data_IF_300886099926
#
_entry.id   IF_300886099926
#
_cell.length_a   1.000
_cell.length_b   1.000
_cell.length_c   1.000
_cell.angle_alpha   90.00
_cell.angle_beta   90.00
_cell.angle_gamma   90.00
#
_symmetry.space_group_name_H-M   'P 1'
#
loop_
_entity.id
_entity.type
_entity.pdbx_description
1 polymer ?
#
# COMPACT_ATOMS: atom_id res chain seq x y z
N UNK A 1 12.92 -9.51 9.52
CA UNK A 1 13.43 -8.19 9.05
C UNK A 1 12.00 -7.80 8.28
N UNK A 2 11.75 -6.98 7.88
CA UNK A 2 10.17 -6.20 7.54
C UNK A 2 10.98 -5.09 6.70
N UNK A 3 10.63 -5.38 5.07
CA UNK A 3 11.05 -3.77 4.30
C UNK A 3 9.91 -3.06 4.27
N UNK A 4 9.75 -1.76 4.27
CA UNK A 4 8.86 -0.90 4.51
C UNK A 4 8.92 -0.23 3.25
N UNK A 5 8.33 0.33 2.09
CA UNK A 5 8.06 0.76 0.95
C UNK A 5 7.64 2.13 0.73
N UNK A 6 7.92 3.33 0.96
CA UNK A 6 7.46 4.47 0.69
C UNK A 6 7.72 4.99 -0.42
N UNK A 7 6.93 5.09 -1.67
CA UNK A 7 6.76 5.67 -2.77
C UNK A 7 6.80 7.52 -2.29
N UNK A 8 7.59 8.04 -3.03
CA UNK A 8 7.36 10.08 -2.84
C UNK A 8 6.93 10.23 -3.62
N UNK A 9 5.95 11.42 -4.04
CA UNK A 9 5.93 12.39 -5.08
C UNK A 9 5.26 13.56 -4.59
N UNK A 10 6.14 14.95 -4.16
CA UNK A 10 5.71 15.83 -3.98
C UNK A 10 4.72 15.57 -2.60
N UNK A 11 5.23 15.60 -1.56
CA UNK A 11 4.94 15.18 -0.16
C UNK A 11 5.42 15.54 1.03
N UNK A 12 5.76 16.78 0.88
CA UNK A 12 6.39 17.67 2.12
C UNK A 12 5.81 18.18 3.00
N UNK A 13 4.13 18.23 2.73
CA UNK A 13 3.59 18.34 3.80
C UNK A 13 3.41 17.44 4.88
N UNK A 14 3.39 15.97 4.15
CA UNK A 14 3.08 14.92 5.00
C UNK A 14 4.04 14.07 5.79
N UNK A 15 5.47 13.79 4.39
CA UNK A 15 6.52 13.35 4.68
C UNK A 15 7.44 13.26 6.13
N UNK A 16 7.11 13.96 6.70
CA UNK A 16 8.01 13.77 7.87
C UNK A 16 7.21 13.04 8.53
N UNK A 17 5.78 13.13 9.02
CA UNK A 17 5.26 12.79 10.04
C UNK A 17 5.14 11.15 9.42
N UNK A 18 5.10 10.92 8.28
CA UNK A 18 5.27 9.64 7.94
C UNK A 18 6.65 8.74 8.13
N UNK A 19 7.82 9.71 8.02
CA UNK A 19 8.82 8.81 8.29
C UNK A 19 9.06 8.55 9.93
N UNK A 20 8.56 9.85 10.45
CA UNK A 20 8.54 9.79 12.21
C UNK A 20 7.88 8.44 12.57
N UNK A 21 6.82 8.15 12.07
CA UNK A 21 5.65 6.85 12.43
C UNK A 21 6.83 5.35 12.34
N UNK A 22 7.04 5.54 11.14
CA UNK A 22 8.15 4.28 10.54
C UNK A 22 9.41 4.18 11.64
N UNK A 23 10.38 5.47 12.31
CA UNK A 23 11.26 5.70 13.01
C UNK A 23 10.79 4.58 14.56
N UNK A 24 9.42 5.17 14.68
CA UNK A 24 8.90 4.96 16.41
C UNK A 24 8.42 3.52 16.32
N UNK A 25 8.62 2.62 15.03
CA UNK A 25 8.04 1.56 15.10
C UNK A 25 8.82 0.79 16.29
N UNK A 26 8.16 0.02 17.17
CA UNK A 26 8.67 -0.72 18.28
C UNK A 26 9.19 -2.19 17.98
N UNK A 27 8.82 -2.78 16.69
CA UNK A 27 9.81 -3.74 15.82
C UNK A 27 11.02 -3.02 15.36
N UNK A 28 12.14 -3.42 15.93
CA UNK A 28 13.62 -2.62 15.12
C UNK A 28 14.02 -2.86 14.16
N UNK A 29 13.90 -4.49 13.93
CA UNK A 29 14.76 -5.22 12.37
C UNK A 29 13.50 -4.77 11.11
N UNK A 30 13.70 -3.46 10.64
CA UNK A 30 13.12 -2.61 9.79
C UNK A 30 14.28 -2.18 8.33
N UNK A 31 13.48 -2.57 7.16
CA UNK A 31 14.77 -1.51 6.32
C UNK A 31 13.41 -0.83 6.18
N UNK A 32 13.42 0.58 5.92
CA UNK A 32 13.12 1.72 5.44
C UNK A 32 13.49 2.21 4.04
N UNK A 33 12.65 1.81 3.09
CA UNK A 33 13.10 2.13 1.72
C UNK A 33 12.41 3.34 0.96
N UNK A 34 12.71 4.44 1.43
CA UNK A 34 11.93 5.92 0.66
C UNK A 34 12.10 5.72 -0.97
N UNK A 35 11.70 5.86 -2.05
CA UNK A 35 12.11 5.94 -3.34
C UNK A 35 11.00 7.29 -3.74
N UNK A 36 11.92 8.34 -4.09
CA UNK A 36 11.81 9.52 -4.67
C UNK A 36 11.40 9.57 -6.31
N UNK A 37 10.09 9.70 -6.54
CA UNK A 37 9.41 9.40 -7.87
C UNK A 37 9.62 10.52 -8.55
N UNK A 38 10.92 11.32 -8.31
CA UNK A 38 10.95 12.72 -9.32
C UNK A 38 10.17 14.06 -8.74
N UNK A 39 9.92 13.90 -7.07
CA UNK A 39 9.73 15.42 -6.46
C UNK A 39 10.47 16.76 -6.92
N UNK A 40 9.87 17.74 -6.65
CA UNK A 40 9.86 19.05 -7.16
C UNK A 40 9.95 20.19 -6.17
N UNK A 41 9.53 19.92 -4.99
CA UNK A 41 9.61 20.18 -3.67
C UNK A 41 10.45 19.53 -2.89
N UNK A 42 10.17 20.09 -1.49
CA UNK A 42 11.24 19.79 -0.60
C UNK A 42 11.07 17.84 -0.16
N UNK A 43 10.90 17.26 -0.47
CA UNK A 43 10.22 15.96 0.00
C UNK A 43 11.49 15.36 -0.06
N UNK A 44 12.80 15.60 -1.13
CA UNK A 44 13.88 14.41 -1.24
C UNK A 44 15.02 15.26 -0.16
N UNK A 45 14.81 16.42 -0.08
CA UNK A 45 15.74 17.16 1.00
C UNK A 45 15.27 16.66 2.56
N UNK A 46 14.09 16.36 2.89
CA UNK A 46 13.42 15.92 3.91
C UNK A 46 13.86 14.44 4.11
N UNK A 47 13.92 13.69 3.30
CA UNK A 47 14.17 12.09 3.61
C UNK A 47 15.82 11.66 3.68
N UNK A 48 16.44 13.25 2.91
CA UNK A 48 17.65 12.79 2.86
C UNK A 48 18.49 13.23 4.59
N UNK A 49 17.34 14.28 4.85
CA UNK A 49 17.66 14.43 6.44
C UNK A 49 17.81 13.67 7.21
N UNK A 50 16.60 12.56 7.42
CA UNK A 50 16.21 11.50 8.67
C UNK A 50 17.39 10.41 7.52
N UNK A 51 17.52 9.92 6.83
CA UNK A 51 18.45 9.25 6.50
C UNK A 51 19.97 9.12 6.90
N UNK A 52 20.30 10.59 7.11
CA UNK A 52 21.56 10.92 7.67
C UNK A 52 21.28 10.49 9.20
N UNK A 53 20.58 10.23 9.77
CA UNK A 53 20.28 10.02 11.18
C UNK A 53 19.54 8.93 11.89
N UNK A 54 19.37 7.66 10.99
CA UNK A 54 18.69 6.66 10.98
C UNK A 54 19.49 5.36 10.14
N UNK A 55 20.36 4.75 9.95
CA UNK A 55 20.85 3.94 8.78
C UNK A 55 20.10 2.89 8.33
N UNK A 56 19.17 2.43 8.81
CA UNK A 56 17.67 2.05 8.71
C UNK A 56 16.91 2.37 7.39
N UNK A 57 17.10 3.52 7.10
CA UNK A 57 16.79 4.43 6.47
C UNK A 57 17.65 4.60 5.00
N UNK A 58 16.69 4.08 3.56
CA UNK A 58 17.42 4.26 2.46
C UNK A 58 16.78 4.46 1.35
N UNK A 59 17.49 5.54 0.48
CA UNK A 59 16.84 6.21 -0.23
C UNK A 59 17.00 6.12 -1.92
N UNK A 60 16.44 6.06 -2.61
CA UNK A 60 16.39 5.39 -4.14
C UNK A 60 15.61 6.79 -4.68
N UNK A 61 15.95 7.24 -5.71
CA UNK A 61 15.46 8.27 -6.84
C UNK A 61 15.59 7.92 -7.85
N UNK A 62 14.17 8.58 -8.71
CA UNK A 62 13.99 7.85 -10.23
C UNK A 62 13.56 8.95 -10.76
N UNK A 63 13.40 9.02 -12.42
CA UNK A 63 12.82 10.17 -12.91
C UNK A 63 10.98 10.18 -12.75
N UNK A 64 10.41 10.88 -12.61
CA UNK A 64 8.55 10.67 -12.20
C UNK A 64 7.97 9.80 -13.29
N UNK A 65 7.79 8.88 -13.01
CA UNK A 65 7.29 7.42 -13.67
C UNK A 65 5.65 6.95 -13.00
N UNK A 66 5.21 7.64 -12.00
CA UNK A 66 4.41 7.50 -10.94
C UNK A 66 4.32 6.13 -9.72
N UNK A 67 3.36 5.84 -8.93
CA UNK A 67 3.26 5.25 -7.40
C UNK A 67 3.37 4.27 -8.06
N UNK A 68 2.99 3.47 -9.38
CA UNK A 68 3.22 1.67 -9.56
C UNK A 68 5.09 1.33 -9.56
N UNK A 69 5.18 2.51 -10.37
CA UNK A 69 7.06 2.57 -11.12
C UNK A 69 7.79 2.45 -9.78
N UNK A 70 7.67 3.59 -8.78
CA UNK A 70 8.20 3.76 -7.18
C UNK A 70 8.19 2.56 -6.41
N UNK A 71 6.95 2.17 -6.25
CA UNK A 71 6.80 0.69 -5.46
C UNK A 71 7.13 -0.30 -5.91
N UNK A 72 7.29 -0.95 -7.33
CA UNK A 72 8.03 -1.88 -8.37
C UNK A 72 9.04 -1.71 -7.79
N UNK A 73 10.04 -0.21 -7.66
CA UNK A 73 11.21 0.25 -7.62
C UNK A 73 11.74 -0.36 -6.15
N UNK A 74 11.00 -0.15 -5.62
CA UNK A 74 11.30 -0.03 -3.78
C UNK A 74 11.47 -2.07 -3.73
N UNK A 75 10.30 -2.67 -4.30
CA UNK A 75 10.57 -4.09 -4.07
C UNK A 75 11.25 -4.91 -4.85
N UNK A 76 12.67 -3.92 -5.59
CA UNK A 76 13.64 -4.80 -6.49
C UNK A 76 14.69 -4.51 -5.35
N UNK A 77 14.79 -3.60 -4.36
CA UNK A 77 15.86 -3.30 -3.15
C UNK A 77 15.39 -3.72 -1.62
N UNK A 78 14.30 -4.39 -1.85
CA UNK A 78 13.47 -5.26 -0.45
C UNK A 78 14.33 -6.31 -0.24
N UNK A 79 15.16 -6.42 0.90
CA UNK A 79 16.02 -7.28 1.86
C UNK A 79 14.76 -8.53 2.91
N UNK A 80 14.09 -7.63 3.10
CA UNK A 80 13.30 -7.86 4.09
C UNK A 80 12.75 -9.30 3.84
N UNK A 81 12.34 -10.35 4.79
CA UNK A 81 11.68 -11.81 5.29
C UNK A 81 10.09 -11.09 4.48
N UNK A 82 9.53 -10.05 4.67
CA UNK A 82 8.66 -9.29 5.18
C UNK A 82 8.47 -8.18 4.62
N UNK A 83 7.06 -7.78 3.72
CA UNK A 83 7.01 -6.65 3.05
C UNK A 83 5.59 -5.95 3.34
N UNK A 84 5.97 -4.33 3.37
CA UNK A 84 4.57 -3.57 3.77
C UNK A 84 4.65 -2.17 3.44
N UNK A 85 3.70 -1.54 2.27
CA UNK A 85 3.89 -0.33 2.00
C UNK A 85 3.12 0.81 3.16
N UNK A 86 3.64 1.77 2.74
CA UNK A 86 2.78 2.85 3.35
C UNK A 86 3.08 4.14 2.77
N UNK A 87 2.02 5.12 2.15
CA UNK A 87 1.90 5.91 0.97
C UNK A 87 2.43 7.14 1.81
N UNK A 88 3.09 7.79 1.78
CA UNK A 88 3.79 9.09 2.05
C UNK A 88 2.95 10.47 2.80
N UNK A 89 1.88 10.25 2.38
CA UNK A 89 0.76 11.48 3.41
C UNK A 89 0.05 10.37 4.12
N UNK A 90 0.58 9.02 4.78
CA UNK A 90 0.12 8.30 5.83
C UNK A 90 1.14 8.27 7.23
N UNK A 91 0.39 7.22 7.89
CA UNK A 91 1.32 7.17 9.06
C UNK A 91 0.56 5.70 9.56
N UNK A 92 1.78 5.17 10.63
CA UNK A 92 1.60 3.76 11.50
C UNK A 92 1.29 3.76 12.94
N UNK A 93 0.85 3.45 13.56
CA UNK A 93 0.60 3.41 15.24
C UNK A 93 1.98 2.61 15.24
N UNK A 94 2.62 3.24 16.63
CA UNK A 94 4.12 2.30 16.91
C UNK A 94 4.21 0.74 16.86
N UNK A 95 3.13 0.12 17.58
CA UNK A 95 2.76 -1.15 17.50
C UNK A 95 2.22 -2.08 16.04
N UNK A 96 2.40 -1.49 15.05
CA UNK A 96 1.73 -1.87 13.62
C UNK A 96 2.42 -2.88 13.17
N UNK A 97 3.78 -2.95 12.98
CA UNK A 97 4.73 -3.52 12.32
C UNK A 97 4.98 -5.17 13.74
N UNK A 98 4.92 -4.93 14.74
CA UNK A 98 4.56 -5.99 15.81
C UNK A 98 3.44 -7.02 15.84
N UNK A 99 2.46 -6.10 15.92
CA UNK A 99 1.24 -6.73 15.97
C UNK A 99 0.89 -7.52 14.22
N UNK A 100 1.72 -7.25 13.74
CA UNK A 100 1.06 -8.25 11.92
C UNK A 100 2.19 -9.24 12.19
N UNK A 101 3.79 -8.87 12.65
CA UNK A 101 4.26 -10.02 13.09
C UNK A 101 4.17 -11.12 13.45
N UNK A 102 2.61 -11.22 14.98
CA UNK A 102 2.36 -11.55 15.82
C UNK A 102 1.52 -12.73 15.31
N UNK A 103 0.87 -12.06 13.54
CA UNK A 103 0.28 -12.67 12.97
C UNK A 103 0.32 -13.16 12.08
N UNK A 104 1.31 -13.16 11.86
CA UNK A 104 1.69 -13.79 9.99
C UNK A 104 2.21 -15.21 10.01
N UNK A 105 2.12 -15.86 10.76
CA UNK A 105 2.58 -17.32 11.31
C UNK A 105 0.94 -18.50 10.48
N UNK A 106 1.71 -18.92 9.34
CA UNK A 106 0.86 -19.92 8.65
C UNK A 106 0.15 -19.76 7.25
N UNK A 107 0.34 -18.04 7.23
CA UNK A 107 -0.15 -16.82 6.07
C UNK A 107 0.50 -16.43 5.38
N UNK A 108 0.15 -15.88 3.84
CA UNK A 108 0.78 -15.57 3.29
C UNK A 108 0.84 -13.66 3.25
N UNK A 109 0.00 -13.18 3.99
CA UNK A 109 0.05 -11.93 4.51
C UNK A 109 -1.33 -11.67 5.51
N UNK A 110 -1.15 -10.95 6.40
CA UNK A 110 -1.73 -10.16 7.45
C UNK A 110 -2.30 -9.11 6.94
N UNK A 111 -4.13 -8.77 7.35
CA UNK A 111 -4.77 -7.75 7.05
C UNK A 111 -5.13 -6.88 7.89
N UNK A 112 -4.50 -6.12 8.20
CA UNK A 112 -5.48 -5.00 9.18
C UNK A 112 -6.46 -3.53 8.63
N UNK A 113 -7.31 -3.44 9.72
CA UNK A 113 -8.27 -1.65 9.56
C UNK A 113 -7.16 -0.53 9.20
N UNK A 114 -7.97 0.29 9.22
CA UNK A 114 -7.25 1.65 9.31
C UNK A 114 -8.23 3.02 9.95
N UNK A 115 -7.74 4.22 10.64
CA UNK A 115 -8.34 5.08 11.20
C UNK A 115 -7.96 6.67 10.25
N UNK A 116 -9.09 6.90 9.66
CA UNK A 116 -9.47 7.79 8.82
C UNK A 116 -9.19 9.17 9.74
N UNK A 117 -7.85 9.94 9.21
CA UNK A 117 -7.63 11.44 10.10
C UNK A 117 -7.54 12.08 9.01
N UNK A 118 -8.02 13.17 9.82
CA UNK A 118 -8.37 14.82 9.34
C UNK A 118 -7.75 15.86 10.24
N UNK A 119 -5.78 16.20 9.71
CA UNK A 119 -5.57 17.24 10.89
C UNK A 119 -5.22 16.16 12.00
N UNK A 120 -5.02 16.32 13.27
CA UNK A 120 -4.61 14.96 14.34
C UNK A 120 -6.28 14.55 15.06
N UNK A 121 -7.13 14.33 14.37
CA UNK A 121 -8.56 14.08 14.50
C UNK A 121 -8.40 12.98 13.65
N UNK A 122 -9.44 11.17 14.82
CA UNK A 122 -9.97 10.73 14.01
C UNK A 122 -11.27 10.42 13.88
N UNK A 123 -12.10 10.29 12.28
CA UNK A 123 -12.92 10.82 11.52
C UNK A 123 -13.20 9.66 12.00
N UNK A 124 -12.94 8.19 11.57
CA UNK A 124 -13.82 7.02 11.64
C UNK A 124 -12.35 5.69 11.49
N UNK A 125 -12.98 4.88 11.66
CA UNK A 125 -12.08 3.73 11.36
C UNK A 125 -12.81 2.51 10.89
N UNK A 126 -11.99 1.54 10.28
CA UNK A 126 -12.35 0.47 9.44
C UNK A 126 -11.69 -0.63 9.96
N UNK A 127 -12.57 -1.31 9.92
CA UNK A 127 -11.65 -3.07 9.88
C UNK A 127 -12.41 -4.17 8.95
N UNK A 128 -11.39 -4.88 8.02
CA UNK A 128 -12.00 -5.73 7.32
C UNK A 128 -13.06 -7.05 7.40
N UNK A 129 -13.68 -7.13 6.99
CA UNK A 129 -15.13 -8.40 7.25
C UNK A 129 -14.38 -9.44 6.58
N UNK A 130 -13.66 -9.52 5.37
CA UNK A 130 -13.04 -10.40 4.56
C UNK A 130 -12.01 -10.60 3.68
N UNK A 131 -10.55 -11.11 2.97
CA UNK A 131 -9.65 -10.29 2.99
C UNK A 131 -10.03 -9.47 1.22
N UNK A 132 -11.34 -9.57 0.78
CA UNK A 132 -11.42 -8.91 -0.88
C UNK A 132 -11.85 -7.33 -0.50
N UNK A 133 -12.31 -6.99 1.01
CA UNK A 133 -12.50 -6.00 1.25
C UNK A 133 -11.78 -4.50 0.89
N UNK A 134 -10.78 -4.89 0.82
CA UNK A 134 -9.93 -3.25 0.59
C UNK A 134 -8.88 -3.89 -0.42
N UNK A 135 -8.66 -3.39 -1.21
CA UNK A 135 -7.67 -3.21 -2.23
C UNK A 135 -6.47 -2.67 -2.09
N UNK A 136 -6.11 -1.62 -0.90
CA UNK A 136 -5.33 -0.97 -0.96
C UNK A 136 -4.33 -1.89 -0.10
N UNK A 137 -3.02 -1.78 -0.74
CA UNK A 137 -1.31 -2.74 -0.41
C UNK A 137 -1.07 -2.60 1.07
N UNK A 138 -1.28 -1.16 1.61
CA UNK A 138 -0.91 -0.22 2.64
C UNK A 138 -1.70 -0.99 4.01
N UNK A 139 -2.46 -1.42 4.05
CA UNK A 139 -3.04 -2.15 5.63
C UNK A 139 -2.54 -3.26 5.42
N UNK A 140 -1.41 -3.95 4.94
CA UNK A 140 -1.30 -5.87 4.84
C UNK A 140 0.60 -5.49 5.33
N UNK A 141 0.72 -6.57 5.81
CA UNK A 141 2.79 -7.27 5.98
C UNK A 141 2.02 -8.62 5.21
N UNK A 142 3.20 -8.42 4.46
CA UNK A 142 3.39 -9.49 3.11
C UNK A 142 4.64 -10.00 3.22
N UNK A 143 4.26 -11.89 3.79
CA UNK A 143 5.61 -12.76 3.03
C UNK A 143 6.29 -12.56 2.01
N UNK A 144 7.15 -12.02 1.99
CA UNK A 144 8.01 -11.57 0.13
C UNK A 144 7.93 -12.72 -0.47
N UNK A 145 8.06 -14.24 -0.22
CA UNK A 145 8.03 -15.11 -1.25
C UNK A 145 6.67 -15.04 -1.67
N UNK A 146 5.21 -14.41 -1.05
CA UNK A 146 3.94 -14.46 -1.75
C UNK A 146 3.62 -13.24 -2.56
N UNK A 147 4.49 -12.62 -2.66
CA UNK A 147 4.68 -11.02 -3.60
C UNK A 147 5.72 -11.13 -4.30
N UNK A 148 6.88 -11.78 -4.31
CA UNK A 148 8.00 -11.50 -5.01
C UNK A 148 7.83 -11.72 -6.76
N UNK A 149 6.88 -12.92 -7.08
CA UNK A 149 6.35 -12.40 -9.00
C UNK A 149 5.32 -11.93 -9.29
N UNK A 150 4.72 -10.68 -8.51
CA UNK A 150 3.57 -9.83 -8.41
C UNK A 150 4.01 -8.25 -8.77
N UNK A 151 3.57 -7.71 -9.71
CA UNK A 151 4.10 -6.37 -9.80
C UNK A 151 3.01 -4.86 -9.58
N UNK A 152 3.00 -3.83 -9.51
CA UNK A 152 1.58 -2.82 -10.21
C UNK A 152 2.10 -2.62 -11.03
N UNK A 153 0.78 -2.44 -11.63
CA UNK A 153 0.63 -2.26 -12.78
C UNK A 153 0.69 -0.85 -13.61
N UNK A 154 2.26 -0.43 -14.02
CA UNK A 154 2.38 1.24 -14.47
C UNK A 154 1.46 1.52 -15.11
N UNK A 155 1.39 2.89 -15.37
CA UNK A 155 -0.14 3.56 -15.87
C UNK A 155 -1.33 3.20 -15.25
N UNK A 156 -1.46 2.93 -14.43
CA UNK A 156 -3.22 2.84 -14.10
C UNK A 156 -3.09 3.77 -12.78
N UNK A 157 -4.25 4.00 -13.06
CA UNK A 157 -4.97 4.88 -11.60
C UNK A 157 -5.37 3.86 -11.27
N UNK A 158 -5.39 3.76 -9.66
CA UNK A 158 -6.58 2.07 -8.89
C UNK A 158 -5.29 0.85 -9.60
N UNK A 159 -4.46 1.19 -9.41
CA UNK A 159 -3.29 -0.03 -9.63
C UNK A 159 -3.67 -0.81 -8.60
N UNK A 160 -3.49 -0.73 -7.12
CA UNK A 160 -3.41 -1.51 -5.74
C UNK A 160 -5.05 -2.26 -6.32
N UNK A 161 -6.11 -2.34 -7.13
CA UNK A 161 -6.93 -3.42 -7.50
C UNK A 161 -6.61 -4.23 -8.46
N UNK A 162 -5.67 -3.99 -9.48
CA UNK A 162 -5.25 -4.92 -10.16
C UNK A 162 -3.96 -5.77 -9.33
N UNK A 163 -3.01 -5.30 -8.32
CA UNK A 163 -2.04 -5.99 -7.24
C UNK A 163 -2.98 -6.96 -6.54
N UNK A 164 -4.15 -6.32 -5.89
CA UNK A 164 -4.87 -7.14 -4.92
C UNK A 164 -5.63 -8.04 -5.79
N UNK A 165 -5.76 -8.19 -7.21
CA UNK A 165 -6.60 -9.18 -8.01
C UNK A 165 -5.59 -10.20 -8.11
N UNK A 166 -4.35 -9.57 -8.47
CA UNK A 166 -3.32 -10.91 -8.55
C UNK A 166 -2.90 -11.58 -7.66
N UNK A 167 -2.86 -11.02 -6.29
CA UNK A 167 -2.73 -11.67 -5.11
C UNK A 167 -3.69 -12.35 -4.57
N UNK A 168 -5.05 -12.17 -4.88
CA UNK A 168 -6.02 -13.08 -4.42
C UNK A 168 -6.11 -14.68 -5.69
N UNK A 169 -5.93 -14.03 -6.72
CA UNK A 169 -5.98 -14.99 -8.17
C UNK A 169 -4.20 -15.85 -7.73
N UNK A 170 -3.27 -15.54 -6.97
CA UNK A 170 -2.21 -16.98 -6.61
C UNK A 170 -3.02 -17.80 -5.66
N UNK A 171 -3.86 -17.51 -5.46
CA UNK A 171 -4.23 -18.15 -3.53
C UNK A 171 -4.08 -18.07 -2.64
N UNK A 172 -3.19 -16.66 -2.69
CA UNK A 172 -2.65 -16.15 -1.24
C UNK A 172 -3.35 -16.25 0.05
N UNK A 173 -3.31 -17.04 0.95
CA UNK A 173 -3.94 -16.97 2.58
C UNK A 173 -3.80 -15.66 3.12
N UNK A 174 -4.94 -15.00 3.48
CA UNK A 174 -4.97 -14.08 4.08
C UNK A 174 -5.10 -14.60 5.89
N UNK A 175 -4.37 -13.63 7.06
CA UNK A 175 -5.37 -13.31 8.41
C UNK A 175 -5.61 -12.09 8.28
N UNK A 176 -6.96 -11.67 8.85
CA UNK A 176 -7.69 -10.28 9.08
C UNK A 176 -7.41 -10.29 10.94
N UNK A 177 -6.47 -9.13 11.04
CA UNK A 177 -6.42 -8.93 12.47
C UNK A 177 -7.61 -7.71 13.02
N UNK A 178 -8.15 -7.73 14.05
CA UNK A 178 -8.68 -6.74 14.58
C UNK A 178 -8.17 -5.82 15.78
N UNK A 179 -7.76 -5.01 14.38
CA UNK A 179 -6.88 -3.68 14.53
C UNK A 179 -6.59 -2.20 13.66
N UNK A 180 -6.48 -1.72 13.72
CA UNK A 180 -6.50 -0.51 13.08
C UNK A 180 -5.58 0.75 13.09
N UNK A 181 -4.25 0.22 13.12
CA UNK A 181 -2.49 1.04 13.14
C UNK A 181 -2.55 1.61 12.08
N UNK A 182 -3.09 1.37 11.05
CA UNK A 182 -2.84 2.35 9.84
C UNK A 182 -3.74 3.99 9.71
N UNK A 183 -3.19 4.77 9.98
CA UNK A 183 -3.43 6.24 9.52
C UNK A 183 -3.72 6.44 8.47
N UNK A 184 -4.98 6.55 7.78
CA UNK A 184 -5.06 7.00 6.52
C UNK A 184 -5.32 8.94 6.36
N UNK A 185 -4.52 9.51 5.99
CA UNK A 185 -4.68 10.95 6.06
C UNK A 185 -5.39 11.46 4.90
N UNK A 186 -6.31 12.35 5.03
CA UNK A 186 -7.47 12.57 4.38
C UNK A 186 -6.56 13.78 3.43
N UNK A 187 -5.81 13.56 2.98
CA UNK A 187 -5.20 14.75 1.81
C UNK A 187 -6.40 15.08 0.02
N UNK A 188 -6.31 16.29 0.30
CA UNK A 188 -7.31 17.17 -0.75
C UNK A 188 -6.69 16.97 -2.10
N UNK A 189 -5.51 16.80 -2.58
CA UNK A 189 -4.49 16.72 -3.34
C UNK A 189 -3.97 15.22 -4.09
N UNK A 190 -4.87 14.50 -2.65
CA UNK A 190 -4.70 12.79 -3.45
C UNK A 190 -5.31 12.96 -4.88
N UNK A 191 -4.65 11.92 -5.92
CA UNK A 191 -4.93 11.43 -6.98
C UNK A 191 -6.16 10.88 -6.94
N UNK A 192 -6.55 9.92 -5.64
CA UNK A 192 -7.87 9.45 -5.45
C UNK A 192 -9.46 10.57 -5.22
N UNK A 193 -8.85 11.68 -5.05
CA UNK A 193 -9.64 12.42 -4.62
C UNK A 193 -10.63 13.23 -5.95
N UNK A 194 -10.08 13.24 -6.92
CA UNK A 194 -11.17 13.32 -8.26
C UNK A 194 -11.51 12.27 -9.03
N UNK A 195 -12.54 12.21 -9.42
CA UNK A 195 -13.11 11.08 -10.39
C UNK A 195 -12.42 11.24 -12.05
N UNK A 196 -11.91 9.79 -11.74
CA UNK A 196 -11.06 9.21 -13.49
C UNK A 196 -12.04 8.09 -13.77
N UNK A 197 -13.06 8.61 -14.87
CA UNK A 197 -13.42 8.02 -15.13
C UNK A 197 -12.85 6.39 -16.49
N UNK A 198 -11.88 7.15 -17.09
CA UNK A 198 -11.86 6.60 -18.24
C UNK A 198 -10.72 5.38 -17.37
N UNK A 199 -9.65 6.06 -16.23
CA UNK A 199 -8.96 4.98 -15.66
C UNK A 199 -9.86 4.25 -15.23
N UNK A 200 -11.02 4.14 -14.13
CA UNK A 200 -12.33 3.30 -13.87
C UNK A 200 -12.36 2.45 -14.98
N UNK A 201 -13.21 2.16 -16.34
CA UNK A 201 -13.15 2.15 -17.69
C UNK A 201 -12.07 0.82 -17.79
N UNK A 202 -10.91 1.12 -17.47
CA UNK A 202 -9.38 0.78 -17.79
C UNK A 202 -9.20 -0.29 -17.08
N UNK A 203 -9.37 -0.32 -15.82
CA UNK A 203 -9.02 -1.20 -14.66
C UNK A 203 -10.45 -2.40 -14.75
N UNK A 204 -11.62 -1.89 -15.27
CA UNK A 204 -12.57 -3.06 -14.89
C UNK A 204 -12.40 -3.69 -16.35
N UNK A 205 -11.66 -3.23 -17.50
CA UNK A 205 -11.74 -3.98 -18.64
C UNK A 205 -10.72 -5.22 -17.87
N UNK A 206 -9.15 -4.32 -17.50
CA UNK A 206 -7.91 -5.23 -16.69
C UNK A 206 -8.78 -6.75 -16.05
N UNK A 207 -9.75 -6.31 -15.53
CA UNK A 207 -10.02 -7.01 -14.25
C UNK A 207 -10.77 -8.52 -15.26
N UNK A 208 -12.11 -7.73 -16.07
CA UNK A 208 -12.23 -8.58 -16.72
C UNK A 208 -11.95 -9.64 -17.65
N UNK A 209 -10.69 -8.93 -18.30
CA UNK A 209 -9.29 -9.94 -18.79
C UNK A 209 -8.94 -11.08 -18.36
N UNK A 210 -8.49 -11.20 -16.64
CA UNK A 210 -8.09 -11.44 -16.10
C UNK A 210 -8.92 -12.81 -15.26
N UNK A 211 -10.58 -12.39 -15.08
CA UNK A 211 -11.39 -13.60 -15.29
C UNK A 211 -11.41 -14.39 -16.24
N UNK A 212 -11.06 -14.00 -17.30
CA UNK A 212 -11.79 -15.21 -18.45
C UNK A 212 -9.89 -16.28 -18.34
N UNK A 213 -9.28 -15.78 -17.78
CA UNK A 213 -8.30 -17.12 -18.20
C UNK A 213 -8.38 -17.84 -16.41
N UNK A 214 -8.81 -16.83 -15.52
CA UNK A 214 -9.13 -17.67 -13.96
C UNK A 214 -10.26 -18.83 -14.03
N UNK A 215 -9.46 -19.64 -12.78
CA UNK A 215 -9.94 -20.55 -12.44
C UNK A 215 -11.78 -20.22 -11.87
N UNK A 216 -13.02 -21.39 -11.58
CA UNK A 216 -13.96 -20.99 -11.46
C UNK A 216 -13.95 -19.91 -9.96
N UNK A 217 -13.13 -20.42 -8.57
CA UNK A 217 -12.75 -19.76 -7.63
C UNK A 217 -12.66 -17.89 -8.11
N UNK A 218 -11.67 -18.44 -8.81
CA UNK A 218 -11.09 -16.73 -9.43
C UNK A 218 -11.91 -16.03 -10.18
N UNK A 219 -12.81 -16.20 -10.75
CA UNK A 219 -13.50 -15.85 -11.45
C UNK A 219 -14.84 -15.10 -10.29
N UNK A 220 -14.90 -15.98 -9.53
CA UNK A 220 -16.06 -15.08 -8.25
C UNK A 220 -15.28 -14.17 -7.43
N UNK A 221 -13.83 -14.27 -7.07
CA UNK A 221 -13.47 -13.22 -6.55
C UNK A 221 -13.23 -11.73 -7.58
N UNK A 222 -12.49 -11.97 -8.58
CA UNK A 222 -12.92 -10.88 -9.86
C UNK A 222 -14.42 -10.40 -10.16
N UNK A 223 -15.30 -11.18 -9.98
CA UNK A 223 -16.72 -10.74 -10.22
C UNK A 223 -17.14 -9.81 -9.14
N UNK A 224 -16.34 -10.27 -7.94
CA UNK A 224 -16.94 -9.39 -6.46
C UNK A 224 -16.26 -8.08 -6.67
N UNK A 225 -14.96 -8.11 -6.95
CA UNK A 225 -14.40 -7.25 -7.06
C UNK A 225 -15.23 -5.92 -8.24
N UNK A 226 -15.10 -6.27 -9.32
CA UNK A 226 -15.71 -5.31 -10.33
C UNK A 226 -17.49 -5.03 -9.70
N UNK A 227 -17.86 -5.95 -9.38
CA UNK A 227 -19.18 -5.49 -8.48
C UNK A 227 -19.43 -4.58 -7.40
N UNK A 228 -17.86 -4.55 -7.05
CA UNK A 228 -18.07 -3.73 -5.73
C UNK A 228 -17.53 -2.08 -6.01
N UNK A 229 -16.31 -2.09 -7.26
CA UNK A 229 -15.80 -0.74 -7.70
C UNK A 229 -16.97 -0.25 -8.52
N UNK A 230 -17.60 -0.70 -9.04
CA UNK A 230 -18.83 -0.34 -10.11
C UNK A 230 -19.91 -0.07 -8.72
N UNK A 231 -20.50 -0.47 -7.79
CA UNK A 231 -21.26 0.19 -6.57
C UNK A 231 -20.72 1.20 -6.14
N UNK A 232 -19.58 1.64 -5.62
CA UNK A 232 -18.52 2.12 -5.14
C UNK A 232 -18.61 3.46 -5.88
N UNK A 233 -18.34 3.72 -7.56
CA UNK A 233 -18.31 4.05 -8.44
C UNK A 233 -19.59 5.13 -8.91
N UNK A 234 -20.87 4.73 -8.15
CA UNK A 234 -22.12 5.05 -8.61
C UNK A 234 -22.34 6.31 -7.42
N UNK A 235 -21.58 5.75 -6.57
CA UNK A 235 -21.92 6.69 -5.07
C UNK A 235 -21.21 7.75 -5.05
N UNK A 236 -20.31 8.12 -5.74
CA UNK A 236 -19.16 9.48 -6.04
C UNK A 236 -19.26 10.30 -7.27
#
# INVERSE_FOLDING_TARGET
MISIIVPIYNAEEYLQACIESLIRQTEEDLQLILVNDGSTDESLSIAQAYAAQDARIEIYSQPHAGQSAARNNGLKHAKGEYIAFVDADDALEPDWCERHLAAIDGVDYVQSGYKRCHQSSIINQKIPSHPYQFTSPCMRLYRRAAIGHLSFAEGYIYEDVLFSADLWLSGAHCRIIDYTGYLYTLNPQSTTSRPHHEARKRVLQALRNKAHGASLRGKSIIWYTIIRLSSYFIRS
#
